data_IF_354764677107
#
_entry.id   IF_354764677107
#
_cell.length_a   1.000
_cell.length_b   1.000
_cell.length_c   1.000
_cell.angle_alpha   90.00
_cell.angle_beta   90.00
_cell.angle_gamma   90.00
#
_symmetry.space_group_name_H-M   'P 1'
#
loop_
_entity.id
_entity.type
_entity.pdbx_description
1 polymer ?
#
# COMPACT_ATOMS: atom_id res chain seq x y z
N UNK A 1 10.67 -4.09 -9.30
CA UNK A 1 9.59 -4.01 -8.69
C UNK A 1 8.77 -2.79 -8.57
N UNK A 2 8.04 -3.43 -8.96
CA UNK A 2 6.40 -2.15 -8.49
C UNK A 2 5.92 -2.04 -7.07
N UNK A 3 6.21 -1.49 -6.53
CA UNK A 3 5.47 -1.40 -5.27
C UNK A 3 4.34 -0.19 -5.15
N UNK A 4 3.10 -0.49 -5.16
CA UNK A 4 2.04 -0.03 -4.94
C UNK A 4 0.76 0.33 -4.02
N UNK A 5 0.22 1.41 -4.41
CA UNK A 5 -1.36 1.16 -3.13
C UNK A 5 -2.07 2.25 -4.39
N UNK A 6 -3.60 2.30 -4.16
CA UNK A 6 -4.44 2.54 -4.73
C UNK A 6 -5.64 3.24 -3.79
N UNK A 7 -6.24 4.22 -4.53
CA UNK A 7 -7.75 4.52 -3.53
C UNK A 7 -8.71 4.63 -3.84
N UNK A 8 -9.93 4.40 -3.68
CA UNK A 8 -11.20 3.96 -3.98
C UNK A 8 -12.42 4.70 -3.66
N UNK A 9 -13.86 4.57 -4.07
CA UNK A 9 -15.00 5.07 -3.14
C UNK A 9 -15.59 3.81 -2.50
N UNK A 10 -14.93 2.51 -2.49
CA UNK A 10 -15.77 1.88 -1.38
C UNK A 10 -15.10 0.32 -1.61
N UNK A 11 -15.72 -0.37 -0.28
CA UNK A 11 -14.78 -1.56 -0.31
C UNK A 11 -15.01 -2.41 -1.34
N UNK A 12 -14.91 -3.39 -1.54
CA UNK A 12 -14.60 -4.68 -2.60
C UNK A 12 -16.01 -5.11 -3.14
N UNK A 13 -16.98 -4.81 -2.54
CA UNK A 13 -18.59 -5.55 -3.00
C UNK A 13 -18.81 -4.19 -3.51
N UNK A 14 -18.72 -2.72 -2.62
CA UNK A 14 -19.66 -1.99 -3.32
C UNK A 14 -18.38 -1.09 -4.29
N UNK A 15 -17.43 -0.86 -4.25
CA UNK A 15 -16.75 -0.51 -5.16
C UNK A 15 -17.31 -0.23 -6.56
N UNK A 16 -17.04 1.28 -7.11
CA UNK A 16 -17.17 1.85 -8.40
C UNK A 16 -16.39 2.13 -9.56
N UNK A 17 -15.08 3.12 -8.54
CA UNK A 17 -14.17 3.21 -9.29
C UNK A 17 -12.82 3.25 -8.17
N UNK A 18 -11.71 3.65 -8.86
CA UNK A 18 -10.63 4.24 -8.64
C UNK A 18 -10.53 5.60 -8.82
N UNK A 19 -10.17 5.97 -7.54
CA UNK A 19 -9.83 7.85 -7.57
C UNK A 19 -8.32 7.99 -7.97
N UNK A 20 -7.09 7.68 -7.27
CA UNK A 20 -5.87 7.10 -7.91
C UNK A 20 -5.04 6.03 -7.45
N UNK A 21 -4.28 5.96 -7.98
CA UNK A 21 -3.09 4.89 -7.98
C UNK A 21 -1.48 5.34 -8.06
N UNK A 22 -1.01 5.21 -6.96
CA UNK A 22 0.60 5.54 -6.82
C UNK A 22 1.32 4.33 -7.07
N UNK A 23 2.78 4.36 -7.91
CA UNK A 23 3.82 3.43 -8.47
C UNK A 23 4.76 3.70 -7.82
N UNK A 24 5.22 3.44 -7.11
CA UNK A 24 6.89 3.73 -7.23
C UNK A 24 7.43 2.14 -7.86
N UNK A 25 8.69 2.80 -8.43
CA UNK A 25 9.52 1.59 -9.78
C UNK A 25 10.51 1.76 -9.13
N UNK A 26 11.27 0.41 -8.36
CA UNK A 26 12.33 0.28 -8.11
C UNK A 26 13.62 0.51 -9.13
N UNK A 27 13.25 -0.14 -10.43
CA UNK A 27 14.25 0.15 -10.91
C UNK A 27 14.90 1.64 -11.72
N UNK A 28 13.65 2.40 -12.00
CA UNK A 28 13.49 3.93 -12.20
C UNK A 28 13.89 4.85 -10.97
N UNK A 29 13.80 3.74 -9.82
CA UNK A 29 14.00 4.91 -8.45
C UNK A 29 13.11 6.13 -8.62
N UNK A 30 11.68 5.84 -8.91
CA UNK A 30 10.68 6.98 -9.04
C UNK A 30 9.25 6.47 -8.76
N UNK A 31 8.92 7.21 -8.03
CA UNK A 31 7.09 7.08 -8.18
C UNK A 31 6.36 8.21 -9.09
N UNK A 32 5.13 7.33 -9.64
CA UNK A 32 4.20 7.62 -10.85
C UNK A 32 2.60 7.63 -9.67
N UNK A 33 2.24 8.77 -9.95
CA UNK A 33 1.06 9.07 -9.49
C UNK A 33 -0.09 9.16 -10.70
N UNK A 34 -1.46 8.42 -10.73
CA UNK A 34 -1.88 7.72 -11.92
C UNK A 34 -3.42 8.06 -11.22
N UNK A 35 -4.26 8.95 -12.66
CA UNK A 35 -5.41 9.40 -11.86
C UNK A 35 -6.24 9.79 -13.31
N UNK A 36 -7.72 9.54 -13.41
CA UNK A 36 -8.69 9.96 -14.45
C UNK A 36 -8.87 11.69 -14.46
N UNK A 37 -7.97 12.81 -13.52
CA UNK A 37 -8.80 14.17 -13.11
C UNK A 37 -8.21 15.02 -14.78
N UNK A 38 -7.38 14.82 -15.27
CA UNK A 38 -6.65 15.10 -16.54
C UNK A 38 -5.55 16.47 -15.60
N UNK A 39 -4.72 15.56 -14.79
CA UNK A 39 -3.54 16.60 -14.34
C UNK A 39 -2.47 15.63 -13.94
N UNK A 40 -2.44 14.01 -13.85
CA UNK A 40 -1.81 12.53 -13.95
C UNK A 40 -1.77 12.01 -15.07
N UNK A 41 -1.14 10.93 -15.30
CA UNK A 41 -1.37 10.20 -16.29
C UNK A 41 -2.70 9.29 -15.94
N UNK A 42 -3.71 8.72 -16.80
CA UNK A 42 -4.37 8.10 -17.04
C UNK A 42 -4.70 6.86 -16.16
N UNK A 43 -5.88 6.85 -15.13
CA UNK A 43 -5.53 5.07 -14.59
C UNK A 43 -5.30 3.86 -15.18
N UNK A 44 -5.57 3.82 -16.53
CA UNK A 44 -5.68 2.85 -17.22
C UNK A 44 -4.32 2.29 -17.45
N UNK A 45 -3.37 3.12 -17.68
CA UNK A 45 -2.06 3.62 -18.21
C UNK A 45 -1.35 2.33 -16.78
N UNK A 46 -1.48 3.38 -15.77
CA UNK A 46 -1.12 2.60 -14.50
C UNK A 46 -1.34 1.19 -14.24
N UNK A 47 -2.47 1.04 -14.48
CA UNK A 47 -3.04 -0.92 -14.47
C UNK A 47 -2.68 -1.55 -15.64
N UNK A 48 -2.22 -1.18 -16.93
CA UNK A 48 -1.31 -1.17 -17.52
C UNK A 48 0.07 -1.79 -16.94
N UNK A 49 0.20 -0.87 -16.58
CA UNK A 49 2.03 -1.34 -15.97
C UNK A 49 2.00 -2.32 -15.12
N UNK A 50 1.25 -1.87 -13.92
CA UNK A 50 0.59 -3.28 -12.94
C UNK A 50 0.77 -4.59 -13.60
N UNK A 51 -0.12 -4.95 -14.94
CA UNK A 51 -0.52 -5.96 -15.41
C UNK A 51 1.02 -6.17 -16.19
N UNK A 52 1.95 -5.40 -16.65
CA UNK A 52 3.00 -6.02 -17.18
C UNK A 52 3.92 -6.21 -16.50
N UNK A 53 4.05 -6.11 -15.29
CA UNK A 53 5.01 -6.41 -13.89
C UNK A 53 5.51 -7.55 -13.61
N UNK A 54 7.09 -7.79 -13.32
CA UNK A 54 7.30 -9.07 -12.96
C UNK A 54 6.74 -9.30 -11.16
N UNK A 55 7.12 -8.46 -10.72
CA UNK A 55 7.01 -8.65 -9.00
C UNK A 55 6.04 -7.43 -8.86
N UNK A 56 4.95 -7.27 -8.24
CA UNK A 56 3.88 -6.50 -7.45
C UNK A 56 3.89 -6.67 -5.76
N UNK A 57 4.14 -5.55 -5.67
CA UNK A 57 4.29 -5.40 -3.66
C UNK A 57 3.45 -3.96 -3.41
N UNK A 58 2.59 -4.58 -2.07
CA UNK A 58 1.87 -3.59 -1.29
C UNK A 58 1.42 -4.09 -0.51
N UNK A 59 0.02 -3.66 0.41
CA UNK A 59 -0.17 -4.08 1.87
C UNK A 59 -1.61 -4.13 1.45
N UNK A 60 -2.14 -5.32 2.15
CA UNK A 60 -3.60 -5.87 1.39
C UNK A 60 -3.42 -6.21 0.36
N UNK A 61 -2.56 -5.94 -0.46
CA UNK A 61 -3.25 -6.12 -2.16
C UNK A 61 -4.08 -7.71 -2.80
N UNK A 62 -3.57 -8.74 -2.10
CA UNK A 62 -4.16 -9.90 -1.89
C UNK A 62 -5.69 -9.62 -1.80
N UNK A 63 -5.78 -8.79 -0.94
CA UNK A 63 -7.45 -9.08 -0.04
C UNK A 63 -8.15 -8.26 -0.56
N UNK A 64 -7.14 -6.70 -1.42
CA UNK A 64 -8.15 -5.62 -1.87
C UNK A 64 -7.78 -5.28 -3.44
N UNK A 65 -6.59 -4.86 -3.53
CA UNK A 65 -6.14 -4.18 -4.54
C UNK A 65 -6.40 -4.99 -6.07
N UNK A 66 -5.75 -5.89 -5.77
CA UNK A 66 -5.50 -6.95 -7.19
C UNK A 66 -7.42 -6.88 -7.11
N UNK A 67 -7.84 -7.73 -6.23
CA UNK A 67 -9.58 -8.01 -6.53
C UNK A 67 -10.48 -6.82 -6.67
N UNK A 68 -10.04 -5.53 -6.46
CA UNK A 68 -10.88 -4.45 -7.04
C UNK A 68 -10.24 -3.86 -8.52
N UNK A 69 -9.10 -4.03 -8.87
CA UNK A 69 -8.39 -4.10 -10.25
C UNK A 69 -9.03 -4.95 -11.19
N UNK A 70 -9.33 -6.29 -10.77
CA UNK A 70 -9.80 -7.06 -11.60
C UNK A 70 -11.29 -7.10 -11.74
N UNK A 71 -12.06 -6.57 -10.57
CA UNK A 71 -13.49 -6.15 -10.97
C UNK A 71 -14.18 -4.99 -11.87
N UNK A 72 -13.10 -3.90 -11.60
CA UNK A 72 -13.42 -2.59 -12.76
C UNK A 72 -12.47 -2.60 -13.69
N UNK A 73 -11.53 -3.68 -14.07
CA UNK A 73 -10.88 -4.06 -15.75
C UNK A 73 -10.47 -5.50 -15.66
N UNK A 74 -11.88 -5.71 -16.04
CA UNK A 74 -11.68 -7.05 -15.48
C UNK A 74 -10.64 -8.08 -16.95
N UNK A 75 -10.19 -6.90 -17.75
CA UNK A 75 -8.76 -7.69 -18.68
C UNK A 75 -7.66 -7.86 -17.85
N UNK A 76 -7.51 -7.43 -16.90
CA UNK A 76 -5.99 -7.20 -15.90
C UNK A 76 -5.71 -8.66 -15.27
N UNK A 77 -5.06 -9.80 -15.37
CA UNK A 77 -5.01 -10.64 -15.58
C UNK A 77 -2.89 -11.05 -14.94
N UNK A 78 -2.29 -10.07 -13.83
CA UNK A 78 -1.27 -9.80 -14.29
C UNK A 78 -0.45 -11.51 -13.80
N UNK A 79 0.51 -11.47 -14.42
CA UNK A 79 1.49 -13.25 -14.33
C UNK A 79 2.59 -12.80 -13.04
N UNK A 80 2.34 -10.98 -12.55
CA UNK A 80 3.93 -11.15 -11.77
C UNK A 80 3.26 -12.06 -10.44
N UNK A 81 4.91 -11.86 -9.62
CA UNK A 81 5.16 -12.53 -8.44
C UNK A 81 4.48 -11.55 -7.49
N UNK A 82 3.24 -11.97 -6.90
CA UNK A 82 2.58 -10.92 -5.91
C UNK A 82 3.34 -11.04 -4.18
N UNK A 83 4.28 -10.05 -3.57
CA UNK A 83 4.64 -9.82 -2.22
C UNK A 83 3.41 -8.71 -1.79
N UNK A 84 2.72 -9.52 -0.67
CA UNK A 84 1.71 -8.57 0.42
C UNK A 84 2.57 -8.37 1.60
N UNK A 85 2.69 -7.17 1.79
CA UNK A 85 3.24 -6.88 3.22
C UNK A 85 2.51 -7.38 4.63
N UNK A 86 0.94 -7.23 4.66
CA UNK A 86 0.09 -7.49 5.39
C UNK A 86 0.57 -9.12 5.52
N UNK A 87 0.64 -10.26 4.93
CA UNK A 87 0.90 -11.75 4.70
C UNK A 87 2.27 -11.67 5.73
N UNK A 88 3.51 -10.87 4.62
CA UNK A 88 4.75 -11.05 5.47
C UNK A 88 4.68 -10.66 7.20
N UNK A 89 4.05 -9.65 7.36
CA UNK A 89 3.92 -9.24 8.74
C UNK A 89 3.37 -10.13 9.51
N UNK A 90 2.24 -10.74 9.20
CA UNK A 90 1.43 -11.97 10.30
C UNK A 90 2.04 -13.19 9.96
N UNK A 91 3.15 -13.30 9.26
CA UNK A 91 4.17 -14.82 9.30
C UNK A 91 5.32 -14.04 10.14
N UNK A 92 6.05 -13.25 10.17
CA UNK A 92 7.23 -12.86 10.75
C UNK A 92 7.16 -12.18 12.15
N UNK A 93 6.13 -11.89 12.31
CA UNK A 93 5.61 -11.17 13.69
C UNK A 93 4.19 -11.32 14.26
N UNK A 94 4.56 -12.86 14.81
CA UNK A 94 3.05 -13.41 15.09
C UNK A 94 2.69 -12.61 16.29
N UNK A 95 4.30 -12.52 17.57
CA UNK A 95 3.55 -11.81 18.92
C UNK A 95 3.59 -10.40 18.25
N UNK A 96 3.09 -10.07 17.34
CA UNK A 96 3.29 -8.44 17.49
C UNK A 96 3.20 -7.10 18.72
N UNK A 97 2.35 -7.33 19.62
CA UNK A 97 2.39 -6.66 20.75
C UNK A 97 3.88 -6.80 21.55
N UNK A 98 4.60 -7.92 21.41
CA UNK A 98 5.33 -7.83 22.53
C UNK A 98 6.52 -7.72 21.32
N UNK A 99 6.53 -7.45 19.83
CA UNK A 99 7.55 -6.56 19.31
C UNK A 99 7.43 -5.03 19.58
N UNK A 100 5.95 -4.73 19.61
CA UNK A 100 5.41 -3.20 19.83
C UNK A 100 6.50 -2.81 21.50
N UNK A 101 6.08 -3.69 22.56
CA UNK A 101 6.82 -3.35 23.99
C UNK A 101 8.44 -3.35 23.78
N UNK A 102 8.98 -4.25 23.10
CA UNK A 102 10.26 -4.11 22.77
C UNK A 102 10.84 -2.95 22.08
N UNK A 103 10.26 -2.42 20.93
CA UNK A 103 10.51 -1.21 20.08
C UNK A 103 10.20 0.02 20.91
N UNK A 104 9.17 -0.16 22.14
CA UNK A 104 8.92 1.08 23.20
C UNK A 104 8.62 2.35 22.11
N UNK A 105 7.83 2.93 21.46
CA UNK A 105 7.83 3.55 20.72
C UNK A 105 7.00 4.68 21.47
N UNK A 106 7.03 5.92 22.31
CA UNK A 106 6.25 6.51 22.89
C UNK A 106 5.26 7.34 22.15
N UNK A 107 5.46 7.11 21.29
CA UNK A 107 4.88 8.42 20.33
C UNK A 107 3.40 7.16 19.83
N UNK A 108 3.25 6.42 19.67
CA UNK A 108 2.32 5.27 19.25
C UNK A 108 1.30 4.74 19.78
N UNK A 109 0.00 5.63 19.64
CA UNK A 109 -1.12 5.10 19.99
C UNK A 109 -1.18 4.08 20.38
N UNK A 110 -2.05 3.34 21.73
CA UNK A 110 -2.66 2.43 22.24
C UNK A 110 -2.99 1.45 21.31
N UNK A 111 -4.37 2.25 20.52
CA UNK A 111 -4.94 1.28 19.89
C UNK A 111 -4.17 0.47 18.60
N UNK A 112 -3.10 1.34 17.93
CA UNK A 112 -2.29 0.95 17.38
C UNK A 112 -1.71 -0.63 17.71
N UNK A 113 -1.12 -0.42 18.64
CA UNK A 113 -0.32 -1.64 19.20
C UNK A 113 -0.29 -3.17 18.79
N UNK A 114 -0.08 -3.87 18.59
CA UNK A 114 -0.68 -4.63 18.00
C UNK A 114 -1.15 -5.22 16.58
N UNK A 115 -1.08 -3.64 16.78
CA UNK A 115 -1.68 -4.42 14.73
C UNK A 115 -1.04 -4.32 13.58
N UNK A 116 -1.39 -5.10 12.36
CA UNK A 116 -0.28 -4.78 10.96
C UNK A 116 -1.25 -3.68 10.28
N UNK A 117 -1.64 -2.74 10.46
CA UNK A 117 -2.03 -1.83 9.90
C UNK A 117 -0.94 -1.35 9.42
N UNK A 118 -0.57 -0.95 7.83
CA UNK A 118 0.45 0.10 7.14
C UNK A 118 0.80 1.72 8.21
N UNK A 119 -0.05 2.02 8.84
CA UNK A 119 -0.85 3.04 10.03
C UNK A 119 0.31 2.57 11.22
N UNK A 120 0.46 1.87 11.59
CA UNK A 120 0.80 1.14 12.53
C UNK A 120 2.55 0.87 12.97
N UNK A 121 2.94 0.74 10.93
CA UNK A 121 4.26 0.40 10.46
C UNK A 121 4.50 1.56 10.21
N UNK A 122 3.61 2.56 9.64
CA UNK A 122 4.38 4.17 10.16
C UNK A 122 4.89 4.43 10.95
N UNK A 123 4.39 4.31 12.17
CA UNK A 123 4.93 4.61 13.68
C UNK A 123 5.98 4.14 14.20
N UNK A 124 5.94 2.84 12.91
CA UNK A 124 7.31 1.57 13.89
C UNK A 124 8.56 1.76 12.86
N UNK A 125 8.47 2.36 11.84
CA UNK A 125 9.55 2.90 11.03
C UNK A 125 9.77 4.32 10.93
N UNK A 126 8.50 4.89 11.40
CA UNK A 126 9.49 6.63 11.61
C UNK A 126 8.58 7.30 10.40
N UNK A 127 7.86 6.66 9.55
CA UNK A 127 7.56 7.23 8.64
C UNK A 127 5.37 8.01 8.65
N UNK A 128 5.75 7.98 9.72
CA UNK A 128 4.26 8.50 10.09
C UNK A 128 3.94 10.07 10.06
N UNK A 129 2.69 9.94 8.80
CA UNK A 129 2.64 11.67 8.27
C UNK A 129 1.24 12.53 8.72
N UNK A 130 0.48 11.70 9.66
CA UNK A 130 -0.65 12.34 9.87
C UNK A 130 -2.15 11.48 9.28
N UNK A 131 -2.91 11.82 10.03
CA UNK A 131 -4.71 11.60 9.93
C UNK A 131 -5.07 12.03 9.05
N UNK A 132 -5.26 11.78 7.56
CA UNK A 132 -6.36 11.87 6.52
C UNK A 132 -6.92 10.73 6.07
N UNK A 133 -7.30 9.82 6.19
CA UNK A 133 -8.36 8.89 6.42
C UNK A 133 -9.33 8.82 7.28
N UNK A 134 -9.16 9.68 8.56
CA UNK A 134 -10.30 9.53 9.42
C UNK A 134 -11.67 10.72 9.62
N UNK A 135 -11.34 11.51 8.75
CA UNK A 135 -12.55 12.69 7.98
C UNK A 135 -12.61 12.43 6.99
N UNK A 136 -12.77 11.71 5.72
CA UNK A 136 -12.54 11.65 4.57
C UNK A 136 -13.93 10.39 4.33
N UNK A 137 -14.93 10.80 3.74
CA UNK A 137 -15.92 9.99 2.87
C UNK A 137 -15.60 9.36 2.42
N UNK A 138 -14.65 9.14 1.21
CA UNK A 138 -13.89 8.17 0.06
C UNK A 138 -14.66 8.28 -0.79
N UNK A 139 -15.43 9.76 -1.05
CA UNK A 139 -17.09 9.37 -2.11
C UNK A 139 -16.27 10.25 -3.14
N UNK A 140 -15.50 11.28 -2.93
CA UNK A 140 -14.93 12.07 -4.37
C UNK A 140 -13.47 11.94 -4.21
N UNK A 141 -12.62 12.22 -5.24
CA UNK A 141 -11.48 12.25 -5.24
C UNK A 141 -10.60 13.75 -4.89
N UNK A 142 -9.65 14.14 -4.31
CA UNK A 142 -9.00 15.08 -3.97
C UNK A 142 -7.90 14.97 -3.75
N UNK A 143 -7.11 16.30 -4.15
CA UNK A 143 -5.61 16.02 -3.95
C UNK A 143 -4.80 15.73 -2.90
N UNK A 144 -5.57 15.53 -1.72
CA UNK A 144 -5.17 14.79 -0.01
C UNK A 144 -4.87 13.76 -0.20
N UNK A 145 -6.02 12.92 -1.08
CA UNK A 145 -6.02 11.50 -1.41
C UNK A 145 -4.77 10.98 -2.09
N UNK A 146 -4.53 11.76 -2.67
CA UNK A 146 -3.28 11.51 -3.73
C UNK A 146 -1.75 11.08 -2.59
N UNK A 147 -1.86 12.43 -1.88
CA UNK A 147 -1.02 12.81 -1.17
C UNK A 147 -0.89 11.38 0.24
N UNK A 148 -2.15 11.29 0.23
CA UNK A 148 -2.41 9.92 1.33
C UNK A 148 -1.49 8.92 0.37
N UNK A 149 -2.27 8.23 -0.56
CA UNK A 149 -1.95 7.29 -1.61
C UNK A 149 -0.41 6.78 -1.39
N UNK A 150 0.40 7.98 -1.88
CA UNK A 150 2.14 8.28 -1.95
C UNK A 150 2.59 8.04 -0.99
N UNK A 151 1.90 8.52 0.16
CA UNK A 151 2.62 7.96 1.71
C UNK A 151 2.82 6.90 1.78
N UNK A 152 1.64 5.95 1.51
CA UNK A 152 1.29 4.72 1.97
C UNK A 152 2.12 3.57 0.74
N UNK A 153 2.35 4.70 0.03
CA UNK A 153 3.55 3.48 -1.58
C UNK A 153 4.90 3.72 -0.36
N UNK A 154 5.21 5.08 0.12
CA UNK A 154 6.26 5.08 0.70
C UNK A 154 6.80 4.40 2.46
N UNK A 155 5.67 4.20 2.92
CA UNK A 155 5.62 3.45 4.05
C UNK A 155 5.85 2.32 3.77
N UNK A 156 4.84 1.55 2.70
CA UNK A 156 5.09 0.33 1.77
C UNK A 156 6.39 -0.23 1.80
N UNK A 157 7.30 0.67 0.67
CA UNK A 157 8.53 0.57 0.31
C UNK A 157 9.60 0.03 1.42
N UNK A 158 9.72 0.96 2.32
CA UNK A 158 9.95 0.96 3.65
C UNK A 158 9.82 -0.77 4.68
N UNK A 159 8.86 -0.91 4.14
CA UNK A 159 8.14 -1.96 4.82
C UNK A 159 8.50 -3.19 4.16
N UNK A 160 8.74 -3.62 3.03
CA UNK A 160 9.57 -4.39 2.01
C UNK A 160 10.89 -4.54 2.58
N UNK A 161 11.46 -3.51 2.60
CA UNK A 161 12.70 -3.54 2.65
C UNK A 161 12.79 -3.93 4.00
N UNK A 162 12.36 -3.87 5.11
CA UNK A 162 12.17 -3.73 6.45
C UNK A 162 11.96 -5.41 6.82
N UNK A 163 10.98 -6.45 5.42
CA UNK A 163 11.67 -7.73 6.05
C UNK A 163 12.26 -8.47 4.50
N UNK A 164 12.69 -7.68 4.18
CA UNK A 164 14.03 -8.03 2.78
C UNK A 164 15.06 -8.87 4.10
N UNK A 165 15.50 -8.25 5.19
CA UNK A 165 16.21 -9.21 5.83
C UNK A 165 16.30 -10.16 6.65
N UNK A 166 14.56 -10.65 6.80
CA UNK A 166 14.39 -11.91 7.23
C UNK A 166 13.94 -13.07 5.82
N UNK A 167 14.44 -12.29 4.60
CA UNK A 167 14.48 -13.27 3.45
C UNK A 167 15.93 -13.88 2.61
N UNK A 168 17.07 -12.89 3.51
CA UNK A 168 17.79 -12.80 3.01
C UNK A 168 18.79 -14.27 4.11
N UNK A 169 17.92 -14.33 5.40
CA UNK A 169 18.85 -14.58 6.63
C UNK A 169 19.63 -13.96 7.34
N UNK A 170 20.42 -12.52 7.06
CA UNK A 170 20.46 -11.76 7.09
C UNK A 170 20.60 -10.98 8.60
N UNK A 171 20.80 -11.81 9.42
CA UNK A 171 20.47 -11.28 10.97
C UNK A 171 21.62 -10.23 11.32
#
# INVERSE_FOLDING_TARGET
MLVFDLETDGLLDDVTKIHCLVIYDSEADATCIYNDQGNQEPLVRGIQRLEDADVLVGHNIIGYDIPVIKKLYPWFEPQAFVLDTLLLSRLYHTDMLDVDKKLDKPNMPLQLRGRHSLESYGYRLGEYKGEFGKTTDWQEWSPEMETYCAQDVNVTVKLCDHFHKYLSGSN
#
